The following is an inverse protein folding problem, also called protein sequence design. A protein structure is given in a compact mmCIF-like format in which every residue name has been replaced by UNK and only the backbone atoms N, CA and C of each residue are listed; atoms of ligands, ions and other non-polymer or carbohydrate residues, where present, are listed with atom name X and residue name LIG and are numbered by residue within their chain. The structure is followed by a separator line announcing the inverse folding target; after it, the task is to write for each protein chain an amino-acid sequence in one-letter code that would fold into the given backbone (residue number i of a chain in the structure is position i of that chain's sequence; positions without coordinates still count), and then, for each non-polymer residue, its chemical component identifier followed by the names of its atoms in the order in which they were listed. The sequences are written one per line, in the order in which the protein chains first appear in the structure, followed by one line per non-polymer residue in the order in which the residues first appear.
data_IF_610267924732
#
_entry.id   IF_610267924732
#
_cell.length_a   1.000
_cell.length_b   1.000
_cell.length_c   1.000
_cell.angle_alpha   90.00
_cell.angle_beta   90.00
_cell.angle_gamma   90.00
#
_symmetry.space_group_name_H-M   'P 1'
#
loop_
_entity.id
_entity.type
_entity.pdbx_description
1 polymer ?
#
# COMPACT_ATOMS: atom_id res chain seq x y z
N UNK A 1 -10.27 -0.82 -16.91
CA UNK A 1 -10.52 -1.77 -18.41
C UNK A 1 -9.31 -2.02 -18.75
N UNK A 2 -9.00 -1.44 -19.70
CA UNK A 2 -7.79 -1.41 -20.67
C UNK A 2 -6.68 -2.00 -20.25
N UNK A 3 -5.90 -0.62 -19.16
CA UNK A 3 -4.77 -2.08 -17.77
C UNK A 3 -5.29 -3.84 -17.66
N UNK A 4 -6.27 -3.60 -16.66
CA UNK A 4 -6.97 -5.06 -16.36
C UNK A 4 -6.92 -6.13 -17.55
N UNK A 5 -7.43 -5.51 -18.63
CA UNK A 5 -7.21 -6.93 -20.21
C UNK A 5 -5.93 -7.28 -20.44
N UNK A 6 -4.89 -6.16 -20.61
CA UNK A 6 -3.28 -6.21 -20.51
C UNK A 6 -3.00 -6.74 -19.61
N UNK A 7 -2.79 -6.50 -18.52
CA UNK A 7 -2.35 -7.40 -17.14
C UNK A 7 -2.81 -8.43 -17.70
N UNK A 8 -4.27 -9.44 -17.73
CA UNK A 8 -4.33 -10.75 -17.56
C UNK A 8 -3.63 -11.04 -19.10
N UNK A 9 -3.50 -10.80 -19.85
CA UNK A 9 -2.90 -11.28 -21.19
C UNK A 9 -1.16 -11.46 -20.60
N UNK A 10 -0.91 -10.24 -20.37
CA UNK A 10 0.62 -10.72 -19.71
C UNK A 10 0.87 -10.92 -18.78
N UNK A 11 -0.07 -11.42 -17.51
CA UNK A 11 0.06 -12.65 -16.38
C UNK A 11 0.28 -13.96 -17.20
N UNK A 12 -0.88 -14.62 -18.42
CA UNK A 12 -1.25 -15.26 -19.17
C UNK A 12 -0.08 -16.10 -19.65
N UNK A 13 0.65 -15.12 -20.06
CA UNK A 13 1.91 -15.30 -21.16
C UNK A 13 3.10 -15.38 -20.37
N UNK A 14 3.15 -14.94 -19.47
CA UNK A 14 4.79 -15.00 -18.74
C UNK A 14 4.47 -15.38 -17.76
N UNK A 15 3.57 -15.86 -17.19
CA UNK A 15 3.32 -16.43 -15.96
C UNK A 15 2.40 -17.76 -15.47
N UNK A 16 2.65 -18.45 -17.01
CA UNK A 16 2.25 -19.67 -17.24
C UNK A 16 1.06 -19.99 -15.98
N UNK A 17 -0.21 -20.18 -16.35
CA UNK A 17 -1.07 -19.92 -14.93
C UNK A 17 -1.27 -21.62 -14.69
N UNK A 18 -0.13 -22.86 -14.66
CA UNK A 18 -0.31 -24.33 -14.18
C UNK A 18 -1.23 -24.37 -12.63
N UNK A 19 -1.12 -23.16 -12.03
CA UNK A 19 -2.13 -23.25 -10.72
C UNK A 19 -3.73 -23.47 -11.09
N UNK A 20 -4.28 -23.29 -12.42
CA UNK A 20 -5.52 -23.54 -12.41
C UNK A 20 -5.69 -24.71 -13.05
N UNK A 21 -4.98 -24.77 -14.02
CA UNK A 21 -5.42 -26.86 -14.72
C UNK A 21 -4.54 -27.62 -14.44
N UNK A 22 -3.45 -27.90 -13.29
CA UNK A 22 -2.76 -28.77 -12.57
C UNK A 22 -3.58 -29.30 -11.36
N UNK A 23 -4.91 -28.74 -11.13
CA UNK A 23 -5.79 -29.42 -9.83
C UNK A 23 -5.17 -28.87 -8.64
N UNK A 24 -3.99 -28.34 -8.71
CA UNK A 24 -3.60 -28.18 -6.99
C UNK A 24 -4.50 -26.76 -6.33
N UNK A 25 -5.15 -26.14 -7.04
CA UNK A 25 -5.98 -24.96 -6.52
C UNK A 25 -7.61 -25.65 -5.57
N UNK A 26 -7.60 -26.71 -6.48
CA UNK A 26 -9.01 -26.89 -5.65
C UNK A 26 -8.46 -28.29 -4.64
N UNK A 27 -7.23 -29.06 -5.19
CA UNK A 27 -7.44 -30.14 -4.30
C UNK A 27 -6.07 -30.18 -3.25
N UNK A 28 -5.49 -28.83 -3.34
CA UNK A 28 -4.54 -28.75 -2.63
C UNK A 28 -4.95 -27.44 -1.62
N UNK A 29 -6.17 -27.29 -1.83
CA UNK A 29 -6.64 -26.06 -1.34
C UNK A 29 -6.20 -24.72 -1.21
N UNK A 30 -5.74 -24.25 -2.09
CA UNK A 30 -4.58 -23.48 -1.75
C UNK A 30 -5.89 -21.92 -2.67
N UNK A 31 -6.97 -22.83 -2.90
CA UNK A 31 -7.99 -21.43 -2.83
C UNK A 31 -8.36 -21.12 -1.72
N UNK A 32 -8.53 -21.16 -0.93
CA UNK A 32 -8.06 -20.90 0.89
C UNK A 32 -7.45 -20.04 1.23
N UNK A 33 -6.12 -19.76 0.33
CA UNK A 33 -5.02 -18.52 0.74
C UNK A 33 -5.40 -17.96 0.20
N UNK A 34 -5.54 -18.27 -1.16
CA UNK A 34 -6.55 -17.29 -2.41
C UNK A 34 -6.87 -16.12 -1.57
N UNK A 35 -8.38 -16.80 -1.63
CA UNK A 35 -9.37 -16.02 -0.93
C UNK A 35 -9.17 -14.98 0.42
N UNK A 36 -8.30 -15.73 1.10
CA UNK A 36 -7.66 -15.12 2.93
C UNK A 36 -6.98 -13.90 1.84
N UNK A 37 -6.13 -14.34 1.05
CA UNK A 37 -4.99 -13.03 0.62
C UNK A 37 -5.62 -12.26 0.17
N UNK A 38 -6.62 -12.07 -0.95
CA UNK A 38 -7.40 -11.03 -1.70
C UNK A 38 -8.03 -10.63 -0.97
N UNK A 39 -9.25 -10.87 0.29
CA UNK A 39 -9.59 -10.42 1.22
C UNK A 39 -9.37 -9.81 2.62
N UNK A 40 -8.01 -10.00 3.13
CA UNK A 40 -7.05 -9.12 4.02
C UNK A 40 -6.13 -8.59 3.29
N UNK A 41 -5.60 -8.98 2.39
CA UNK A 41 -4.33 -7.80 1.51
C UNK A 41 -4.72 -7.17 0.78
N UNK A 42 -5.90 -7.34 0.71
CA UNK A 42 -5.96 -6.19 -0.82
C UNK A 42 -7.70 -5.45 -0.43
N UNK A 43 -8.76 -6.80 -0.44
CA UNK A 43 -9.87 -5.72 0.08
C UNK A 43 -10.30 -4.75 0.94
N UNK A 44 -9.80 -5.43 2.35
CA UNK A 44 -9.82 -4.95 3.90
C UNK A 44 -8.65 -3.62 3.24
N UNK A 45 -7.47 -3.35 3.07
CA UNK A 45 -6.99 -2.16 3.12
C UNK A 45 -7.56 -1.69 2.54
N UNK A 46 -7.77 -1.82 0.86
CA UNK A 46 -8.03 -0.44 0.29
C UNK A 46 -9.34 0.11 0.51
N UNK A 47 -10.58 -0.77 1.56
CA UNK A 47 -11.47 -0.22 2.04
C UNK A 47 -11.51 0.78 3.26
N UNK A 48 -10.31 0.34 4.00
CA UNK A 48 -10.04 0.86 5.01
C UNK A 48 -9.09 2.16 4.66
N UNK A 49 -8.36 2.25 3.62
CA UNK A 49 -7.62 3.43 3.41
C UNK A 49 -8.82 4.21 2.65
N UNK A 50 -9.66 3.96 1.86
CA UNK A 50 -10.91 5.35 1.22
C UNK A 50 -11.85 5.69 2.03
N UNK A 51 -11.72 5.10 3.57
CA UNK A 51 -12.58 5.73 4.34
C UNK A 51 -11.57 6.40 5.34
N UNK A 52 -10.50 6.15 5.58
CA UNK A 52 -9.62 6.83 5.79
C UNK A 52 -9.09 8.25 5.07
N UNK A 53 -8.99 8.59 3.75
CA UNK A 53 -8.77 9.33 3.38
C UNK A 53 -9.42 10.97 3.39
N UNK A 54 -10.87 11.18 3.52
CA UNK A 54 -11.71 12.38 3.70
C UNK A 54 -11.92 12.04 5.26
N UNK A 55 -11.02 11.65 6.17
CA UNK A 55 -10.90 12.32 7.63
C UNK A 55 -9.54 12.16 8.36
N UNK A 56 -8.84 12.06 7.35
CA UNK A 56 -7.73 12.28 7.80
C UNK A 56 -6.76 13.43 6.36
N UNK A 57 -7.21 13.27 5.28
CA UNK A 57 -6.95 14.68 3.91
C UNK A 57 -5.92 13.61 3.29
N UNK A 58 -5.44 14.17 2.49
CA UNK A 58 -4.59 14.23 1.02
C UNK A 58 -3.27 13.47 1.79
N UNK A 59 -2.20 15.07 2.73
CA UNK A 59 -0.85 14.88 3.20
C UNK A 59 -0.85 13.55 4.10
N UNK A 60 -1.32 13.17 4.75
CA UNK A 60 -1.63 12.13 5.55
C UNK A 60 -2.34 10.91 5.06
N UNK A 61 -2.69 10.98 3.83
CA UNK A 61 -3.00 9.52 3.07
C UNK A 61 -1.96 9.37 2.41
N UNK A 62 -1.09 10.33 2.19
CA UNK A 62 0.26 9.95 1.01
C UNK A 62 1.10 8.82 2.29
N UNK A 63 1.19 9.99 3.65
CA UNK A 63 2.05 8.87 4.56
C UNK A 63 1.55 7.26 4.65
N UNK A 64 -0.02 7.39 4.90
CA UNK A 64 -0.48 5.98 5.24
C UNK A 64 -0.30 5.44 4.18
N UNK A 65 -0.37 5.64 2.89
CA UNK A 65 -0.03 4.62 2.04
C UNK A 65 1.47 4.15 1.57
N UNK A 66 2.72 5.55 2.06
CA UNK A 66 3.85 5.00 2.09
C UNK A 66 4.03 3.56 3.76
N UNK A 67 3.43 4.66 4.28
CA UNK A 67 3.50 2.98 5.71
C UNK A 67 3.32 1.93 5.04
N UNK A 68 2.66 1.25 3.88
CA UNK A 68 2.50 -0.33 3.71
C UNK A 68 3.61 -1.03 3.43
N UNK A 69 5.11 -0.33 2.46
CA UNK A 69 5.98 -1.05 2.63
C UNK A 69 6.90 -1.25 3.95
N UNK A 70 6.79 -0.36 4.92
CA UNK A 70 7.83 -0.59 6.25
C UNK A 70 6.41 -1.56 6.89
N UNK A 71 5.84 -1.49 6.77
CA UNK A 71 4.55 -2.70 7.73
C UNK A 71 5.05 -3.95 7.20
N UNK A 72 5.09 -3.61 5.80
CA UNK A 72 5.18 -5.29 5.06
C UNK A 72 6.72 -6.09 5.47
N UNK A 73 7.54 -5.07 5.21
CA UNK A 73 8.99 -5.88 5.36
C UNK A 73 9.03 -5.80 7.36
N UNK A 74 8.37 -4.96 8.04
CA UNK A 74 8.46 -5.54 9.52
C UNK A 74 7.17 -7.17 10.04
N UNK A 75 6.75 -7.21 9.10
CA UNK A 75 5.67 -8.28 9.12
C UNK A 75 7.00 -9.99 8.22
N UNK A 76 7.65 -9.03 7.07
CA UNK A 76 8.48 -9.84 7.01
C UNK A 76 9.49 -10.59 8.17
N UNK A 77 9.84 -9.70 8.47
CA UNK A 77 10.80 -10.27 9.57
C UNK A 77 10.34 -10.79 11.17
N UNK A 78 9.46 -10.41 11.50
CA UNK A 78 8.31 -10.91 12.70
C UNK A 78 8.27 -12.03 12.24
N UNK A 79 7.19 -12.43 11.07
CA UNK A 79 6.46 -13.86 11.10
C UNK A 79 6.97 -14.39 10.14
N UNK A 80 7.85 -14.16 9.09
CA UNK A 80 8.64 -15.40 8.36
C UNK A 80 10.22 -15.16 8.40
N UNK A 81 10.63 -14.51 9.63
CA UNK A 81 11.86 -14.60 10.42
C UNK A 81 13.09 -14.10 9.57
N UNK A 82 12.44 -13.53 8.46
CA UNK A 82 13.50 -12.85 7.32
C UNK A 82 14.65 -12.05 7.82
N UNK A 83 15.73 -12.00 7.45
CA UNK A 83 17.72 -11.33 7.43
C UNK A 83 17.32 -9.82 7.97
N UNK A 84 16.68 -8.89 8.58
CA UNK A 84 16.98 -7.91 8.63
C UNK A 84 18.16 -7.10 8.40
N UNK A 85 18.22 -6.15 7.52
CA UNK A 85 19.23 -5.17 6.70
C UNK A 85 19.39 -4.50 7.22
N UNK A 86 20.40 -3.40 7.84
CA UNK A 86 20.71 -2.15 7.45
C UNK A 86 20.07 -0.87 6.68
N UNK A 87 20.19 -1.59 5.41
CA UNK A 87 20.17 -1.07 4.15
C UNK A 87 18.44 -1.09 4.10
N UNK A 88 17.54 -2.01 4.78
CA UNK A 88 16.60 -1.81 4.47
C UNK A 88 16.20 -0.48 5.73
N UNK A 89 16.69 -0.41 6.93
CA UNK A 89 16.26 0.58 7.61
C UNK A 89 16.82 1.92 7.09
N UNK A 90 17.75 2.01 6.65
CA UNK A 90 17.68 3.30 5.63
C UNK A 90 17.34 3.32 4.39
N UNK A 91 16.71 3.04 4.03
CA UNK A 91 15.75 3.02 2.80
C UNK A 91 14.06 3.28 3.56
N UNK A 92 13.94 2.81 4.90
CA UNK A 92 13.01 3.39 5.11
C UNK A 92 12.56 4.30 5.98
N UNK A 93 13.93 4.95 6.42
CA UNK A 93 13.78 6.29 6.92
C UNK A 93 14.13 7.18 6.17
N UNK A 94 14.54 7.11 4.79
CA UNK A 94 14.54 7.84 3.68
C UNK A 94 13.10 8.12 2.92
N UNK A 95 12.34 6.69 2.89
CA UNK A 95 11.17 6.97 2.16
C UNK A 95 9.92 7.49 3.08
N UNK A 96 10.23 7.34 4.64
CA UNK A 96 8.87 8.11 5.32
C UNK A 96 9.69 9.95 5.48
N UNK A 97 11.53 9.89 5.39
CA UNK A 97 11.16 11.38 5.69
C UNK A 97 11.12 12.02 4.03
N UNK A 98 11.11 11.45 2.96
CA UNK A 98 11.09 12.48 1.89
C UNK A 98 9.77 12.63 1.32
N UNK A 99 8.42 11.62 2.10
CA UNK A 99 7.00 11.77 2.22
C UNK A 99 6.41 12.82 2.97
N UNK A 100 7.27 12.65 4.25
CA UNK A 100 6.79 13.39 5.59
C UNK A 100 6.97 14.86 4.93
N UNK A 101 8.02 15.43 4.69
CA UNK A 101 8.74 16.84 4.57
C UNK A 101 7.74 17.54 3.53
N UNK A 102 7.11 16.90 2.28
CA UNK A 102 6.85 17.98 1.49
C UNK A 102 4.91 18.17 2.36
N UNK A 103 4.33 16.75 2.96
CA UNK A 103 3.71 16.85 3.13
C UNK A 103 2.97 17.73 4.60
N UNK A 104 4.19 17.98 5.85
CA UNK A 104 4.28 18.92 6.57
C UNK A 104 4.12 20.13 5.95
N UNK A 105 4.64 20.34 5.54
CA UNK A 105 5.31 21.71 4.73
C UNK A 105 4.08 22.31 3.77
N UNK A 106 3.19 21.37 3.07
CA UNK A 106 2.03 21.95 2.22
C UNK A 106 0.98 22.15 3.21
N UNK A 107 0.69 21.17 4.39
CA UNK A 107 0.22 21.70 5.42
C UNK A 107 0.07 23.02 6.49
N UNK A 108 1.31 23.49 5.97
CA UNK A 108 1.82 25.12 6.95
C UNK A 108 1.27 26.08 6.30
N UNK A 109 1.55 25.78 4.98
CA UNK A 109 1.73 26.72 3.55
C UNK A 109 -0.07 26.73 3.85
N UNK A 110 -1.07 26.17 3.99
CA UNK A 110 -2.65 26.26 3.74
C UNK A 110 -3.07 26.97 5.14
N UNK A 111 -2.54 26.25 6.29
CA UNK A 111 -3.33 27.32 7.43
C UNK A 111 -2.76 28.68 7.51
N UNK A 112 -1.66 29.01 6.80
CA UNK A 112 -1.20 30.76 6.51
C UNK A 112 -2.34 31.10 5.79
N UNK A 113 -2.58 30.66 4.55
CA UNK A 113 -3.26 31.05 3.62
C UNK A 113 -4.91 31.46 4.41
N UNK A 114 -4.94 30.53 4.84
CA UNK A 114 -6.27 30.75 5.40
C UNK A 114 -6.63 31.28 6.88
N UNK A 115 -5.47 31.76 7.52
CA UNK A 115 -5.42 32.99 8.68
C UNK A 115 -5.23 34.44 8.21
N UNK A 116 -4.76 34.40 7.22
CA UNK A 116 -4.77 35.76 5.98
C UNK A 116 -6.29 36.05 5.53
N UNK A 117 -6.65 35.21 5.19
CA UNK A 117 -8.08 35.61 4.50
C UNK A 117 -9.12 35.22 5.37
N UNK A 118 -9.25 34.88 6.60
CA UNK A 118 -10.14 35.39 7.98
C UNK A 118 -10.11 36.37 8.55
N UNK A 119 -9.13 37.29 8.60
CA UNK A 119 -8.44 38.62 9.41
C UNK A 119 -9.16 39.89 8.16
N UNK A 120 -9.27 39.50 6.92
CA UNK A 120 -9.48 40.14 5.46
C UNK A 120 -11.61 40.37 6.00
N UNK A 121 -12.15 39.50 6.66
CA UNK A 121 -13.57 39.66 6.75
C UNK A 121 -14.14 40.17 8.25
#
# INVERSE_FOLDING_TARGET
FFSSFFALIMISIFLSPEIVWNGILIREGLWKFGLALGFFGTIIPIFLLAIAVPKVGGGLTSILSAMELPVAVFASVIVLHEPFSWLQVIGIVLILTGIALPTIFSEKQLKFVRKTKGSEV
#
